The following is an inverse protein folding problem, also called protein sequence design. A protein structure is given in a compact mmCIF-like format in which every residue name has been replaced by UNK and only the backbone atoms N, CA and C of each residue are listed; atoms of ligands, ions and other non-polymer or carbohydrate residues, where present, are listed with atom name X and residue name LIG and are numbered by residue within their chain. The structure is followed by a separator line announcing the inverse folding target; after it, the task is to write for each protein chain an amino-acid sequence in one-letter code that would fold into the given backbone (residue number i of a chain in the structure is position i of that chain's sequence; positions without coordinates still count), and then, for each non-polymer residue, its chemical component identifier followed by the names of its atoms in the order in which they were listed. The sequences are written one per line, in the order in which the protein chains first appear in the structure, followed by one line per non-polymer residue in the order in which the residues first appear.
data_IF_445127519130
#
_entry.id   IF_445127519130
#
_cell.length_a   1.000
_cell.length_b   1.000
_cell.length_c   1.000
_cell.angle_alpha   90.00
_cell.angle_beta   90.00
_cell.angle_gamma   90.00
#
_symmetry.space_group_name_H-M   'P 1'
#
loop_
_entity.id
_entity.type
_entity.pdbx_description
1 polymer ?
#
# COMPACT_ATOMS: atom_id res chain seq x y z
N UNK A 1 -0.68 -79.30 -42.84
CA UNK A 1 0.23 -80.05 -41.83
C UNK A 1 -0.52 -79.48 -40.86
N UNK A 2 -1.02 -79.80 -39.79
CA UNK A 2 -1.58 -79.83 -38.81
C UNK A 2 -0.81 -80.03 -37.83
N UNK A 3 -0.11 -79.02 -36.80
CA UNK A 3 1.17 -79.57 -35.85
C UNK A 3 0.32 -79.62 -34.74
N UNK A 4 0.09 -80.68 -34.13
CA UNK A 4 -1.21 -81.27 -32.95
C UNK A 4 -0.01 -80.80 -31.96
N UNK A 5 0.22 -79.87 -31.28
CA UNK A 5 0.71 -79.52 -29.60
C UNK A 5 0.12 -80.77 -28.65
N UNK A 6 1.21 -81.86 -28.22
CA UNK A 6 0.33 -82.91 -26.86
C UNK A 6 0.38 -81.77 -25.59
N UNK A 7 -0.62 -82.35 -25.03
CA UNK A 7 -1.32 -81.50 -23.98
C UNK A 7 0.14 -81.12 -23.18
N UNK A 8 0.90 -82.13 -22.91
CA UNK A 8 1.94 -81.25 -21.77
C UNK A 8 3.23 -80.16 -22.68
N UNK A 9 2.94 -79.77 -24.18
CA UNK A 9 3.99 -78.98 -24.03
C UNK A 9 2.57 -77.39 -24.30
N UNK A 10 1.51 -77.50 -24.14
CA UNK A 10 0.31 -76.83 -23.49
C UNK A 10 0.58 -76.44 -22.03
N UNK A 11 1.31 -77.53 -20.93
CA UNK A 11 0.99 -77.04 -19.99
C UNK A 11 2.70 -76.17 -19.67
N UNK A 12 3.58 -77.19 -19.96
CA UNK A 12 4.37 -76.16 -19.99
C UNK A 12 4.96 -74.51 -20.27
N UNK A 13 3.82 -74.23 -21.31
CA UNK A 13 3.54 -72.80 -21.27
C UNK A 13 2.97 -72.01 -20.50
N UNK A 14 1.74 -72.75 -20.27
CA UNK A 14 0.88 -71.90 -18.89
C UNK A 14 1.49 -72.07 -18.10
N UNK A 15 2.77 -73.00 -17.46
CA UNK A 15 3.58 -72.57 -16.65
C UNK A 15 4.50 -71.30 -16.36
N UNK A 16 5.12 -71.58 -17.89
CA UNK A 16 5.81 -70.32 -18.22
C UNK A 16 5.13 -69.00 -18.24
N UNK A 17 4.32 -68.51 -19.13
CA UNK A 17 3.11 -67.77 -18.76
C UNK A 17 2.60 -67.03 -17.96
N UNK A 18 2.34 -68.30 -16.95
CA UNK A 18 2.01 -67.76 -15.62
C UNK A 18 3.47 -67.12 -14.77
N UNK A 19 4.41 -67.57 -15.17
CA UNK A 19 5.59 -67.03 -14.26
C UNK A 19 5.87 -65.67 -15.10
N UNK A 20 6.03 -65.78 -16.16
CA UNK A 20 6.42 -64.53 -17.19
C UNK A 20 5.05 -63.14 -16.09
N UNK A 21 3.82 -63.48 -16.08
CA UNK A 21 3.03 -62.83 -15.58
C UNK A 21 2.97 -62.49 -14.41
N UNK A 22 3.31 -63.33 -13.34
CA UNK A 22 3.85 -62.87 -12.00
C UNK A 22 4.88 -61.99 -12.02
N UNK A 23 6.02 -62.24 -12.59
CA UNK A 23 7.37 -61.21 -13.07
C UNK A 23 6.74 -60.06 -13.43
N UNK A 24 6.02 -59.56 -14.50
CA UNK A 24 5.49 -58.59 -14.89
C UNK A 24 4.92 -57.77 -13.77
N UNK A 25 3.40 -58.55 -12.91
CA UNK A 25 2.91 -58.18 -11.74
C UNK A 25 4.01 -57.33 -11.30
N UNK A 26 4.83 -57.87 -10.61
CA UNK A 26 5.76 -57.50 -9.38
C UNK A 26 6.54 -56.37 -10.27
N UNK A 27 7.22 -55.91 -11.23
CA UNK A 27 8.06 -55.18 -12.27
C UNK A 27 6.73 -54.31 -11.69
N UNK A 28 5.67 -54.21 -12.66
CA UNK A 28 4.53 -53.13 -12.20
C UNK A 28 4.36 -52.46 -11.49
N UNK A 29 4.48 -53.22 -10.26
CA UNK A 29 3.71 -52.68 -8.31
C UNK A 29 5.33 -52.26 -7.96
N UNK A 30 6.62 -52.53 -8.31
CA UNK A 30 7.35 -51.66 -7.99
C UNK A 30 7.69 -50.37 -8.61
N UNK A 31 7.33 -50.33 -10.20
CA UNK A 31 7.51 -49.24 -10.91
C UNK A 31 6.10 -48.35 -10.33
N UNK A 32 5.18 -48.77 -9.90
CA UNK A 32 3.97 -47.53 -9.57
C UNK A 32 4.27 -47.12 -8.20
N UNK A 33 5.22 -48.38 -7.18
CA UNK A 33 5.36 -47.56 -5.83
C UNK A 33 6.58 -46.84 -6.11
N UNK A 34 7.75 -46.64 -6.93
CA UNK A 34 8.70 -45.88 -7.28
C UNK A 34 7.72 -44.70 -7.87
N UNK A 35 7.19 -44.52 -8.69
CA UNK A 35 6.13 -43.52 -9.46
C UNK A 35 5.87 -42.77 -8.15
N UNK A 36 4.85 -43.64 -7.35
CA UNK A 36 3.90 -42.70 -6.17
C UNK A 36 5.32 -41.79 -5.31
N UNK A 37 6.40 -42.57 -5.03
CA UNK A 37 7.20 -41.82 -4.01
C UNK A 37 8.14 -40.47 -4.97
N UNK A 38 8.19 -40.64 -5.72
CA UNK A 38 9.21 -39.44 -6.69
C UNK A 38 7.46 -38.40 -6.89
N UNK A 39 6.64 -39.26 -7.16
CA UNK A 39 5.31 -38.10 -6.96
C UNK A 39 5.30 -37.15 -5.93
N UNK A 40 5.00 -38.32 -4.74
CA UNK A 40 5.30 -37.57 -3.33
C UNK A 40 5.98 -36.16 -2.81
N UNK A 41 7.09 -36.76 -3.19
CA UNK A 41 8.56 -36.29 -2.62
C UNK A 41 8.73 -35.14 -3.94
N UNK A 42 8.21 -34.92 -5.53
CA UNK A 42 8.07 -33.75 -5.81
C UNK A 42 6.79 -32.71 -5.81
N UNK A 43 5.95 -33.10 -5.25
CA UNK A 43 4.78 -32.33 -4.58
C UNK A 43 5.27 -31.75 -2.80
N UNK A 44 5.94 -32.63 -2.28
CA UNK A 44 6.72 -31.74 -1.09
C UNK A 44 7.50 -30.68 -1.34
N UNK A 45 8.44 -30.90 -2.41
CA UNK A 45 9.62 -30.00 -3.01
C UNK A 45 8.82 -29.23 -3.24
N UNK A 46 7.89 -28.88 -4.34
CA UNK A 46 6.55 -27.72 -4.69
C UNK A 46 6.48 -26.79 -3.97
N UNK A 47 5.27 -27.70 -2.27
CA UNK A 47 4.95 -27.75 -1.49
C UNK A 47 6.18 -26.40 -1.09
N UNK A 48 7.12 -27.02 -0.46
CA UNK A 48 8.05 -26.01 0.29
C UNK A 48 8.31 -25.21 -0.69
N UNK A 49 8.76 -25.05 -1.87
CA UNK A 49 9.19 -24.01 -2.71
C UNK A 49 8.35 -22.92 -2.75
N UNK A 50 6.73 -23.38 -3.19
CA UNK A 50 5.49 -22.50 -3.00
C UNK A 50 5.64 -21.68 -1.21
N UNK A 51 5.98 -22.11 -0.05
CA UNK A 51 5.86 -21.71 1.03
C UNK A 51 6.70 -20.76 1.05
N UNK A 52 8.34 -20.71 0.36
CA UNK A 52 9.36 -20.39 0.72
C UNK A 52 8.96 -18.69 0.27
N UNK A 53 8.26 -19.23 -1.36
CA UNK A 53 7.85 -17.48 -1.96
C UNK A 53 7.05 -17.43 -1.51
N UNK A 54 5.58 -17.85 -1.19
CA UNK A 54 5.01 -16.58 -0.11
C UNK A 54 5.63 -16.04 0.99
N UNK A 55 6.19 -16.42 1.56
CA UNK A 55 7.20 -16.05 2.69
C UNK A 55 8.04 -14.57 2.26
N UNK A 56 8.45 -15.17 1.12
CA UNK A 56 9.52 -14.10 0.20
C UNK A 56 8.31 -13.03 -0.59
N UNK A 57 7.33 -13.28 -0.77
CA UNK A 57 6.77 -12.24 -1.26
C UNK A 57 6.08 -11.00 0.24
N UNK A 58 5.60 -12.01 1.36
CA UNK A 58 5.04 -11.04 2.08
C UNK A 58 5.98 -10.42 2.77
N UNK A 59 7.86 -10.66 2.77
CA UNK A 59 8.27 -9.86 3.32
C UNK A 59 9.02 -8.74 2.44
N UNK A 60 8.93 -9.17 1.17
CA UNK A 60 8.44 -7.64 0.44
C UNK A 60 7.54 -6.39 0.27
N UNK A 61 6.33 -7.08 0.25
CA UNK A 61 5.28 -6.58 0.60
C UNK A 61 5.38 -5.58 2.19
N UNK A 62 5.69 -5.71 2.86
CA UNK A 62 6.07 -5.32 3.81
C UNK A 62 7.38 -4.14 4.06
N UNK A 63 8.50 -4.94 3.56
CA UNK A 63 9.83 -3.69 2.80
C UNK A 63 9.02 -2.86 1.87
N UNK A 64 8.67 -2.58 1.02
CA UNK A 64 7.25 -1.83 0.13
C UNK A 64 6.63 -0.71 1.21
N UNK A 65 5.75 -1.51 2.09
CA UNK A 65 4.83 -0.63 2.60
C UNK A 65 5.90 0.46 3.70
N UNK A 66 6.68 -0.38 4.22
CA UNK A 66 7.87 0.75 5.11
C UNK A 66 8.59 1.28 4.13
N UNK A 67 8.79 1.20 3.08
CA UNK A 67 9.92 2.17 2.29
C UNK A 67 8.82 3.58 1.81
N UNK A 68 7.10 3.00 2.05
CA UNK A 68 6.07 4.05 1.59
C UNK A 68 5.81 4.94 2.34
N UNK A 69 5.79 4.66 3.63
CA UNK A 69 6.00 5.30 5.26
C UNK A 69 6.89 6.31 5.42
N UNK A 70 8.38 5.93 5.22
CA UNK A 70 9.56 6.49 5.37
C UNK A 70 9.50 7.68 4.46
N UNK A 71 8.88 7.56 3.13
CA UNK A 71 9.16 8.83 2.29
C UNK A 71 7.78 9.53 2.86
N UNK A 72 6.79 9.27 2.95
CA UNK A 72 6.16 10.25 3.76
C UNK A 72 6.70 10.98 4.68
N UNK A 73 7.19 10.14 6.07
CA UNK A 73 8.10 10.68 7.03
C UNK A 73 8.69 12.17 6.48
N UNK A 74 9.96 11.43 5.52
CA UNK A 74 10.89 12.50 4.55
C UNK A 74 9.92 13.71 4.20
N UNK A 75 9.01 13.42 3.57
CA UNK A 75 8.59 14.63 2.26
C UNK A 75 7.96 15.94 3.64
N UNK A 76 6.98 15.34 4.80
CA UNK A 76 6.14 15.92 6.24
C UNK A 76 7.82 16.42 6.84
N UNK A 77 8.68 16.16 6.49
CA UNK A 77 10.39 16.52 7.44
C UNK A 77 10.65 18.05 6.57
N UNK A 78 10.49 18.02 5.57
CA UNK A 78 10.55 19.05 4.22
C UNK A 78 9.92 20.22 4.31
N UNK A 79 8.56 19.71 4.87
CA UNK A 79 7.14 21.04 4.57
C UNK A 79 7.02 21.59 5.81
N UNK A 80 7.08 20.88 6.88
CA UNK A 80 6.84 21.28 8.46
C UNK A 80 7.68 22.47 8.45
N UNK A 81 8.89 22.41 8.53
CA UNK A 81 9.88 23.52 8.73
C UNK A 81 9.43 25.05 7.71
N UNK A 82 9.55 24.36 6.59
CA UNK A 82 8.50 25.32 5.52
C UNK A 82 7.48 26.20 5.91
N UNK A 83 6.40 25.50 6.56
CA UNK A 83 5.33 26.23 6.68
C UNK A 83 4.89 27.53 7.59
N UNK A 84 6.18 27.45 8.59
CA UNK A 84 6.22 28.90 9.38
C UNK A 84 6.82 30.11 8.47
N UNK A 85 7.87 30.13 7.31
CA UNK A 85 7.71 31.35 6.51
C UNK A 85 6.69 31.18 5.34
N UNK A 86 5.90 30.21 5.00
CA UNK A 86 5.56 30.36 3.97
C UNK A 86 3.68 30.74 4.10
N UNK A 87 3.60 30.46 5.38
CA UNK A 87 1.98 31.16 5.78
C UNK A 87 2.53 32.65 6.53
N UNK A 88 3.36 33.13 7.04
CA UNK A 88 3.83 33.70 7.87
C UNK A 88 3.85 35.03 6.08
N UNK A 89 4.38 34.76 5.09
CA UNK A 89 4.52 35.01 4.01
C UNK A 89 3.29 35.46 3.08
N UNK A 90 2.08 35.08 3.82
CA UNK A 90 0.60 35.04 3.62
C UNK A 90 0.24 35.92 4.60
N UNK A 91 0.52 36.94 5.47
CA UNK A 91 -0.10 37.32 6.54
C UNK A 91 -0.56 36.70 7.91
N UNK A 92 -0.65 34.99 7.93
CA UNK A 92 -0.56 34.31 8.70
C UNK A 92 0.65 33.86 9.75
N UNK A 93 0.58 34.81 10.74
CA UNK A 93 1.52 34.14 11.86
C UNK A 93 1.55 32.84 12.19
N UNK A 94 2.51 32.06 12.21
CA UNK A 94 3.05 31.21 12.63
C UNK A 94 3.71 31.03 14.31
N UNK A 95 2.78 30.59 15.24
CA UNK A 95 3.34 30.54 16.41
C UNK A 95 3.66 28.79 17.23
N UNK A 96 2.94 28.12 16.31
CA UNK A 96 3.35 26.44 16.80
C UNK A 96 2.91 25.78 15.52
N UNK A 97 4.37 24.68 15.01
CA UNK A 97 3.62 23.91 14.16
C UNK A 97 3.55 22.75 14.77
N UNK A 98 2.54 21.71 14.87
CA UNK A 98 2.49 20.90 14.68
C UNK A 98 2.26 19.42 14.13
N UNK A 99 3.27 18.30 14.63
CA UNK A 99 3.08 17.15 13.54
C UNK A 99 2.67 16.13 13.84
N UNK A 100 1.39 15.14 13.01
CA UNK A 100 0.87 13.95 13.28
C UNK A 100 -0.15 14.31 14.39
N UNK A 101 -1.30 15.26 14.60
CA UNK A 101 -2.22 15.13 15.28
C UNK A 101 -3.11 14.66 15.09
N UNK A 102 -3.35 14.10 16.29
CA UNK A 102 -4.80 13.16 16.20
C UNK A 102 -6.17 13.42 17.01
N UNK A 103 -7.29 13.64 16.49
CA UNK A 103 -8.32 13.24 17.17
C UNK A 103 -8.85 11.86 17.44
N UNK A 104 -9.65 11.91 18.48
CA UNK A 104 -10.88 10.64 18.53
C UNK A 104 -12.50 11.16 18.78
N UNK A 105 -12.95 11.11 18.56
CA UNK A 105 -14.30 10.75 18.97
C UNK A 105 -15.33 9.58 19.03
N UNK A 106 -16.41 9.43 19.28
CA UNK A 106 -17.17 8.50 20.35
C UNK A 106 -17.37 7.91 18.77
N UNK A 107 -18.01 6.81 19.02
CA UNK A 107 -18.23 5.58 18.03
C UNK A 107 -17.20 5.29 16.87
N UNK A 108 -15.82 5.53 17.51
CA UNK A 108 -14.42 5.27 16.56
C UNK A 108 -14.17 6.20 15.74
N UNK A 109 -14.78 7.48 15.34
CA UNK A 109 -14.30 8.03 13.99
C UNK A 109 -13.03 8.92 14.54
N UNK A 110 -11.94 8.51 14.08
CA UNK A 110 -10.68 9.36 14.07
C UNK A 110 -10.38 10.40 13.08
N UNK A 111 -9.41 11.54 13.32
CA UNK A 111 -8.62 12.26 12.49
C UNK A 111 -7.85 12.21 12.38
N UNK A 112 -6.69 12.32 11.62
CA UNK A 112 -5.25 12.93 11.75
C UNK A 112 -4.59 13.66 10.64
N UNK A 113 -4.15 14.62 11.32
CA UNK A 113 -3.74 15.94 10.45
C UNK A 113 -2.22 15.68 10.67
N UNK A 114 -1.75 15.70 9.11
CA UNK A 114 -0.21 15.63 8.66
C UNK A 114 0.66 16.86 9.78
N UNK A 115 0.46 17.74 9.23
CA UNK A 115 0.75 19.43 9.93
C UNK A 115 -0.16 20.05 10.45
N UNK A 116 -0.11 20.73 11.95
CA UNK A 116 -1.02 21.21 12.37
C UNK A 116 -0.16 22.77 12.59
N UNK A 117 -0.59 24.07 11.61
CA UNK A 117 -0.22 25.80 11.87
C UNK A 117 -0.98 25.93 12.63
N UNK A 118 -0.90 26.15 13.98
CA UNK A 118 -1.48 27.21 14.85
C UNK A 118 -1.12 28.92 15.15
N UNK A 119 -1.97 29.52 15.50
CA UNK A 119 -1.69 30.88 15.51
C UNK A 119 -3.30 31.47 16.79
N UNK A 120 -2.96 32.55 16.85
CA UNK A 120 -4.08 33.20 18.55
C UNK A 120 -5.42 33.04 17.66
N UNK A 121 -5.66 33.49 16.39
CA UNK A 121 -7.03 33.58 15.25
C UNK A 121 -7.36 32.72 14.39
N UNK A 122 -6.12 32.17 14.29
CA UNK A 122 -6.00 31.22 12.57
C UNK A 122 -5.56 29.74 12.78
N UNK A 123 -5.82 28.81 12.04
CA UNK A 123 -5.18 27.47 12.30
C UNK A 123 -5.45 26.67 10.87
N UNK A 124 -4.33 26.21 10.26
CA UNK A 124 -4.51 25.95 8.70
C UNK A 124 -3.64 24.40 9.36
N UNK A 125 -4.64 23.36 8.53
CA UNK A 125 -4.43 22.32 8.66
C UNK A 125 -3.58 21.54 7.28
N UNK A 126 -2.80 21.38 7.57
CA UNK A 126 -1.85 20.52 6.02
C UNK A 126 -1.89 19.22 5.69
N UNK A 127 -2.49 18.76 4.56
CA UNK A 127 -2.18 17.50 4.21
C UNK A 127 -1.12 17.46 3.38
N UNK A 128 -0.24 16.24 3.13
CA UNK A 128 1.13 16.26 3.12
C UNK A 128 1.33 15.31 1.96
N UNK A 129 1.58 14.80 0.65
CA UNK A 129 1.58 14.08 -0.19
C UNK A 129 2.94 13.60 -0.97
N UNK A 130 4.41 12.98 -0.79
CA UNK A 130 5.21 12.87 -2.13
C UNK A 130 4.54 13.08 -3.86
N UNK A 131 3.12 12.41 -4.26
CA UNK A 131 2.40 13.15 -5.19
C UNK A 131 0.85 13.28 -5.11
N UNK A 132 0.46 14.15 -5.41
CA UNK A 132 -0.84 14.62 -4.47
C UNK A 132 -1.87 14.51 -5.88
N UNK A 133 -2.83 13.81 -5.33
CA UNK A 133 -4.32 13.37 -6.62
C UNK A 133 -5.08 14.22 -6.21
N UNK A 134 -6.39 14.00 -6.84
CA UNK A 134 -7.19 14.96 -7.05
C UNK A 134 -8.11 13.82 -5.66
N UNK A 135 -8.45 13.05 -5.58
CA UNK A 135 -8.92 12.42 -4.28
C UNK A 135 -8.53 12.46 -3.14
N UNK A 136 -6.73 12.75 -3.01
CA UNK A 136 -6.74 13.44 -1.73
C UNK A 136 -7.32 14.68 -1.59
N UNK A 137 -7.32 16.00 -2.73
CA UNK A 137 -8.03 16.99 -2.07
C UNK A 137 -9.04 16.93 -1.85
N UNK A 138 -10.02 15.84 -2.03
CA UNK A 138 -11.18 15.74 -1.42
C UNK A 138 -11.30 15.32 -0.17
N UNK A 139 -10.42 14.13 -0.08
CA UNK A 139 -10.67 13.75 1.46
C UNK A 139 -10.00 14.45 2.20
N UNK A 140 -9.38 15.41 1.73
CA UNK A 140 -8.82 16.47 2.88
C UNK A 140 -9.95 17.67 3.12
N UNK A 141 -10.77 17.91 2.03
CA UNK A 141 -11.76 19.19 2.17
C UNK A 141 -12.70 18.16 3.36
N UNK A 142 -13.33 17.03 3.15
CA UNK A 142 -13.73 16.19 3.90
C UNK A 142 -13.30 16.41 6.03
N UNK A 143 -12.27 16.14 5.65
CA UNK A 143 -11.69 16.34 6.69
C UNK A 143 -11.78 17.89 7.24
N UNK A 144 -11.37 19.01 6.70
CA UNK A 144 -12.01 20.25 7.04
C UNK A 144 -12.96 20.74 7.17
N UNK A 145 -14.53 19.97 6.68
CA UNK A 145 -15.93 19.97 7.24
C UNK A 145 -16.01 19.10 8.51
N UNK A 146 -14.78 18.25 8.98
CA UNK A 146 -15.14 17.90 10.05
C UNK A 146 -14.79 18.61 11.69
N UNK A 147 -13.47 19.34 11.07
CA UNK A 147 -12.19 19.75 11.65
C UNK A 147 -12.82 20.39 13.16
N UNK A 148 -13.65 21.10 13.28
CA UNK A 148 -14.37 21.87 14.39
C UNK A 148 -14.69 20.92 15.69
N UNK A 149 -15.66 19.62 14.70
CA UNK A 149 -16.32 19.07 15.69
C UNK A 149 -14.85 18.17 16.61
N UNK A 150 -14.24 17.69 15.84
CA UNK A 150 -12.78 17.15 16.41
C UNK A 150 -11.78 17.82 17.39
N UNK A 151 -11.42 19.22 17.00
CA UNK A 151 -10.70 20.43 17.76
C UNK A 151 -11.76 21.37 18.26
N UNK A 152 -13.08 21.35 18.89
CA UNK A 152 -13.54 21.99 19.25
C UNK A 152 -13.08 23.66 20.39
N UNK A 153 -11.60 22.98 20.69
CA UNK A 153 -10.60 23.91 21.21
C UNK A 153 -10.36 25.35 19.73
N UNK A 154 -10.81 24.56 19.07
CA UNK A 154 -10.27 25.62 17.84
C UNK A 154 -11.78 26.62 17.00
N UNK A 155 -13.46 26.07 17.75
CA UNK A 155 -14.09 26.52 17.04
C UNK A 155 -13.92 28.00 16.78
N UNK A 156 -13.47 28.76 17.69
CA UNK A 156 -13.55 30.37 17.41
C UNK A 156 -12.43 31.31 16.48
N UNK A 157 -11.51 30.12 16.17
CA UNK A 157 -9.76 30.33 15.11
C UNK A 157 -10.91 30.26 13.68
N UNK A 158 -10.49 30.65 12.84
CA UNK A 158 -10.39 30.45 11.43
C UNK A 158 -9.42 29.11 10.55
N UNK A 159 -10.33 28.10 10.17
CA UNK A 159 -9.66 27.39 10.02
C UNK A 159 -9.33 27.29 8.17
N UNK A 160 -8.07 26.71 7.94
CA UNK A 160 -7.82 27.14 6.30
C UNK A 160 -7.49 26.03 5.93
N UNK A 161 -7.45 25.80 5.09
CA UNK A 161 -6.83 24.23 4.13
C UNK A 161 -5.67 24.28 3.62
N UNK A 162 -4.65 23.52 3.62
CA UNK A 162 -3.45 23.23 2.46
C UNK A 162 -3.10 22.19 2.13
N UNK A 163 -2.69 21.76 1.02
CA UNK A 163 -1.91 20.83 0.43
C UNK A 163 -0.58 20.72 0.19
N UNK A 164 0.66 19.94 0.77
CA UNK A 164 1.67 20.22 0.28
C UNK A 164 2.10 18.65 -0.84
N UNK A 165 2.87 19.04 -1.66
CA UNK A 165 3.59 17.33 -2.39
C UNK A 165 4.69 17.90 -3.35
N UNK A 166 5.81 16.81 -3.72
CA UNK A 166 6.79 17.00 -4.55
C UNK A 166 6.17 17.19 -5.53
N UNK A 167 5.18 16.32 -5.93
CA UNK A 167 4.53 16.20 -7.35
C UNK A 167 3.68 16.36 -7.35
N UNK A 168 2.86 17.63 -8.35
CA UNK A 168 1.89 17.75 -8.60
C UNK A 168 1.70 18.21 -9.77
N UNK A 169 0.24 17.74 -10.30
CA UNK A 169 0.22 17.96 -11.68
C UNK A 169 -0.90 19.40 -11.77
N UNK A 170 -0.69 20.37 -13.19
CA UNK A 170 -1.76 21.32 -13.16
C UNK A 170 -3.09 21.32 -12.96
N UNK A 171 -3.43 20.60 -13.43
CA UNK A 171 -5.08 20.44 -12.95
C UNK A 171 -5.68 20.10 -11.62
N UNK A 172 -4.42 19.00 -11.24
CA UNK A 172 -4.51 18.63 -9.31
C UNK A 172 -4.51 20.36 -8.82
N UNK A 173 -3.56 21.12 -9.14
CA UNK A 173 -3.10 22.30 -8.25
C UNK A 173 -4.15 23.19 -8.84
N UNK A 174 -4.92 22.89 -9.71
CA UNK A 174 -5.75 23.91 -10.16
C UNK A 174 -7.17 23.51 -9.43
N UNK A 175 -7.54 22.35 -9.18
CA UNK A 175 -8.58 21.87 -8.59
C UNK A 175 -8.24 22.55 -6.66
N UNK A 176 -7.28 21.98 -6.08
CA UNK A 176 -6.88 22.73 -4.64
C UNK A 176 -7.22 24.12 -4.63
N UNK A 177 -6.46 24.52 -5.47
CA UNK A 177 -6.46 26.37 -5.47
C UNK A 177 -7.93 26.63 -5.55
N UNK A 178 -8.48 26.11 -6.37
CA UNK A 178 -10.37 26.71 -6.73
C UNK A 178 -11.42 26.35 -6.06
N UNK A 179 -10.56 24.95 -4.70
CA UNK A 179 -11.55 24.39 -3.36
C UNK A 179 -10.96 25.32 -2.69
N UNK A 180 -10.42 26.18 -2.61
CA UNK A 180 -9.90 27.31 -1.66
C UNK A 180 -8.76 27.07 -0.70
N UNK A 181 -7.82 25.61 -0.91
CA UNK A 181 -6.85 25.00 -0.12
C UNK A 181 -5.58 26.22 -0.88
N UNK A 182 -5.04 26.80 0.05
CA UNK A 182 -3.27 26.69 -0.11
C UNK A 182 -2.67 25.20 -0.42
N UNK A 183 -1.96 25.42 -1.52
CA UNK A 183 -1.33 24.81 -2.06
C UNK A 183 0.40 24.95 -2.06
N UNK A 184 1.28 24.02 -1.84
CA UNK A 184 2.44 24.17 -1.20
C UNK A 184 3.27 23.19 -2.09
N UNK A 185 3.88 23.40 -3.16
CA UNK A 185 4.59 22.43 -3.78
C UNK A 185 6.51 22.63 -4.35
N UNK A 186 6.81 21.90 -4.88
CA UNK A 186 8.53 21.61 -4.92
C UNK A 186 9.03 22.69 -6.00
N UNK A 187 9.66 23.35 -5.92
CA UNK A 187 10.30 23.63 -7.48
C UNK A 187 12.15 24.06 -7.25
N UNK A 188 12.68 23.41 -8.42
CA UNK A 188 14.16 23.12 -7.48
C UNK A 188 14.08 22.66 -6.41
N UNK A 189 15.39 23.19 -5.51
CA UNK A 189 15.43 22.65 -3.98
C UNK A 189 14.36 23.33 -3.37
N UNK A 190 13.85 24.37 -3.24
CA UNK A 190 12.82 24.82 -2.18
C UNK A 190 11.14 24.72 -2.05
N UNK A 191 10.58 24.95 -1.31
CA UNK A 191 9.02 25.15 -1.67
C UNK A 191 8.55 26.44 -1.41
N UNK A 192 7.34 26.23 -2.16
CA UNK A 192 7.00 27.67 -2.24
C UNK A 192 5.32 27.49 -2.40
N UNK A 193 4.74 28.47 -2.45
CA UNK A 193 3.58 28.38 -2.13
C UNK A 193 2.88 28.97 -4.00
N UNK A 194 2.04 28.37 -4.52
CA UNK A 194 1.72 27.78 -5.47
C UNK A 194 0.66 28.84 -6.07
N UNK A 195 -0.42 29.31 -5.17
CA UNK A 195 -1.36 30.36 -5.04
C UNK A 195 -0.89 31.33 -5.53
N UNK A 196 -1.70 32.33 -6.32
CA UNK A 196 -1.22 33.92 -6.21
C UNK A 196 -1.26 34.35 -4.78
N UNK A 197 -0.46 36.14 -5.06
CA UNK A 197 -0.67 36.50 -3.47
C UNK A 197 -2.08 37.18 -3.05
N UNK A 198 -2.84 37.05 -4.58
CA UNK A 198 -4.56 37.39 -4.29
C UNK A 198 -5.06 36.60 -3.95
N UNK A 199 -5.29 35.45 -3.66
CA UNK A 199 -5.91 34.52 -3.57
C UNK A 199 -6.18 34.29 -2.06
N UNK A 200 -7.67 34.43 -2.07
CA UNK A 200 -8.61 34.26 -0.86
C UNK A 200 -9.04 32.81 -0.46
N UNK A 201 -8.21 32.34 0.81
CA UNK A 201 -8.50 30.66 1.43
C UNK A 201 -9.71 30.58 1.65
N UNK A 202 -10.39 29.60 1.48
CA UNK A 202 -12.22 29.26 2.21
C UNK A 202 -11.73 29.37 3.52
N UNK A 203 -12.34 29.54 4.30
CA UNK A 203 -12.78 29.87 5.75
C UNK A 203 -13.62 28.39 6.11
N UNK A 204 -13.45 27.68 7.24
CA UNK A 204 -13.85 26.71 7.86
C UNK A 204 -14.75 26.60 9.38
#
# INVERSE_FOLDING_TARGET
MSTTLAAGDIWRMFEETNRLFQESQAEWRQQRQETERLLREERAETERAFRNTDLKIKEMSRNIERLGGRLGEFVEGLVAPACKTLFTDRGIEVHKVSRRVEAYLPGGRKMEIDLLVDNTDAIALVEVKSKLAVDDVRAHLGKMSEFKEFFPEHAAKQAFGAVAAMVIEENVCRFAINSGLFVIEQVGDTLRMANDKQFQPKVW
#
